data_IF_903769816997
#
_entry.id   IF_903769816997
#
_cell.length_a   1.000
_cell.length_b   1.000
_cell.length_c   1.000
_cell.angle_alpha   90.00
_cell.angle_beta   90.00
_cell.angle_gamma   90.00
#
_symmetry.space_group_name_H-M   'P 1'
#
loop_
_entity.id
_entity.type
_entity.pdbx_description
1 polymer ?
#
# COMPACT_ATOMS: atom_id res chain seq x y z
N UNK A 1 1.22 -13.37 9.71
CA UNK A 1 1.57 -12.35 9.38
C UNK A 1 0.49 -11.85 8.04
N UNK A 2 0.22 -10.60 8.12
CA UNK A 2 -1.13 -9.85 6.87
C UNK A 2 -1.11 -10.69 5.94
N UNK A 3 0.72 -10.33 5.52
CA UNK A 3 0.90 -10.86 4.32
C UNK A 3 0.64 -11.93 3.72
N UNK A 4 0.73 -13.42 4.56
CA UNK A 4 1.18 -14.59 4.43
C UNK A 4 -0.66 -15.33 4.30
N UNK A 5 -1.59 -14.26 5.24
CA UNK A 5 -2.79 -14.47 4.89
C UNK A 5 -3.84 -13.99 3.61
N UNK A 6 -3.18 -12.86 3.20
CA UNK A 6 -3.52 -11.91 1.97
C UNK A 6 -3.71 -13.14 0.70
N UNK A 7 -5.18 -13.39 0.51
CA UNK A 7 -5.28 -13.82 -0.60
C UNK A 7 -4.47 -13.49 -2.23
N UNK A 8 -4.07 -14.40 -2.77
CA UNK A 8 -3.35 -14.40 -4.22
C UNK A 8 -3.45 -13.38 -5.26
N UNK A 9 -5.44 -13.07 -4.89
CA UNK A 9 -5.79 -12.01 -6.23
C UNK A 9 -5.63 -10.59 -5.68
N UNK A 10 -6.53 -9.87 -7.00
CA UNK A 10 -7.04 -8.70 -6.71
C UNK A 10 -7.11 -7.96 -4.64
N UNK A 11 -7.80 -9.36 -4.41
CA UNK A 11 -8.70 -8.84 -3.48
C UNK A 11 -7.48 -8.88 -2.23
N UNK A 12 -6.28 -9.95 -2.57
CA UNK A 12 -5.80 -9.58 -1.38
C UNK A 12 -4.37 -8.11 -1.50
N UNK A 13 -4.51 -8.16 -3.03
CA UNK A 13 -3.49 -6.43 -3.50
C UNK A 13 -4.69 -5.31 -2.82
N UNK A 14 -5.67 -5.21 -2.75
CA UNK A 14 -6.60 -4.43 -2.43
C UNK A 14 -6.28 -4.68 -0.78
N UNK A 15 -6.47 -5.48 -0.04
CA UNK A 15 -6.33 -5.66 1.04
C UNK A 15 -4.78 -4.97 1.92
N UNK A 16 -3.73 -5.92 1.27
CA UNK A 16 -1.95 -4.99 1.03
C UNK A 16 -2.05 -3.13 1.09
N UNK A 17 -3.01 -2.82 -0.02
CA UNK A 17 -3.18 -1.08 0.01
C UNK A 17 -3.63 -0.73 0.97
N UNK A 18 -4.99 -1.58 1.47
CA UNK A 18 -6.32 -0.89 2.06
C UNK A 18 -4.97 -0.90 3.81
N UNK A 19 -4.35 -1.47 3.96
CA UNK A 19 -3.04 -1.59 5.32
C UNK A 19 -2.23 -0.54 5.08
N UNK A 20 -1.77 -0.57 4.34
CA UNK A 20 -0.49 -0.04 3.94
C UNK A 20 -0.65 1.48 3.89
N UNK A 21 -2.08 2.05 3.02
CA UNK A 21 -2.36 3.37 3.17
C UNK A 21 -3.16 3.76 4.70
N UNK A 22 -3.55 3.20 5.35
CA UNK A 22 -4.00 3.57 6.76
C UNK A 22 -2.84 4.09 7.47
N UNK A 23 -2.15 2.75 7.14
CA UNK A 23 -0.61 2.98 8.57
C UNK A 23 0.29 3.68 7.96
N UNK A 24 0.48 4.06 6.90
CA UNK A 24 1.19 5.29 6.46
C UNK A 24 0.41 6.54 6.94
N UNK A 25 -0.61 6.53 6.74
CA UNK A 25 -1.47 8.12 7.14
C UNK A 25 -1.73 8.25 8.61
N UNK A 26 -1.29 7.11 9.39
CA UNK A 26 -1.03 7.15 10.92
C UNK A 26 0.16 7.20 11.25
N UNK A 27 1.30 7.09 10.55
CA UNK A 27 2.49 6.98 11.07
C UNK A 27 2.91 8.46 10.72
N UNK A 28 2.45 9.05 9.74
CA UNK A 28 2.44 10.33 9.27
C UNK A 28 2.18 11.56 10.49
N UNK A 29 0.95 11.47 10.79
CA UNK A 29 0.67 11.88 12.39
C UNK A 29 1.46 11.84 13.34
N UNK A 30 2.47 10.66 13.53
CA UNK A 30 3.37 9.96 14.65
C UNK A 30 4.67 10.77 14.63
N UNK A 31 4.81 11.76 13.86
CA UNK A 31 6.29 12.40 13.29
C UNK A 31 6.20 13.63 13.13
N UNK A 32 7.72 14.71 13.21
CA UNK A 32 7.68 15.99 13.11
C UNK A 32 7.29 16.13 11.56
N UNK A 33 6.47 17.34 11.89
CA UNK A 33 5.97 17.88 10.76
C UNK A 33 6.68 17.52 9.22
N UNK A 34 7.64 18.02 8.88
CA UNK A 34 8.20 18.18 7.91
C UNK A 34 8.46 16.56 7.14
N UNK A 35 8.32 15.20 8.22
CA UNK A 35 8.75 13.75 7.43
C UNK A 35 7.18 13.68 7.06
N UNK A 36 6.42 14.28 8.38
CA UNK A 36 4.88 14.10 8.04
C UNK A 36 3.72 14.34 6.90
N UNK A 37 4.72 15.69 5.77
CA UNK A 37 4.32 15.96 4.67
C UNK A 37 4.16 14.82 3.51
N UNK A 38 5.70 14.42 4.12
CA UNK A 38 6.05 13.44 2.68
C UNK A 38 5.19 11.96 3.09
N UNK A 39 5.37 11.27 4.28
CA UNK A 39 4.62 10.21 4.23
C UNK A 39 2.75 10.50 4.07
N UNK A 40 2.27 11.66 4.00
CA UNK A 40 0.85 11.75 3.79
C UNK A 40 0.57 12.12 2.40
N UNK A 41 1.83 12.83 1.21
CA UNK A 41 1.85 12.36 0.21
C UNK A 41 1.66 10.44 -0.22
N UNK A 42 2.73 10.04 0.26
CA UNK A 42 3.11 8.65 0.12
C UNK A 42 1.52 7.70 0.22
N UNK A 43 0.90 8.19 1.80
CA UNK A 43 -0.60 7.54 2.04
C UNK A 43 -1.45 7.56 0.79
N UNK A 44 -1.23 8.79 0.09
CA UNK A 44 -2.58 9.37 -0.87
C UNK A 44 -2.16 8.43 -2.01
N UNK A 45 -1.03 8.46 -2.25
CA UNK A 45 -0.55 7.53 -3.77
C UNK A 45 -1.07 6.27 -3.45
N UNK A 46 -0.76 5.82 -2.37
CA UNK A 46 -1.50 3.84 -2.13
C UNK A 46 -2.48 3.93 -2.28
N UNK A 47 -3.64 5.43 -1.47
CA UNK A 47 -4.98 5.11 -1.71
C UNK A 47 -5.62 5.10 -3.24
N UNK A 48 -4.92 6.11 -4.08
CA UNK A 48 -5.10 6.50 -5.24
C UNK A 48 -5.24 4.84 -5.71
N UNK A 49 -3.65 4.58 -5.58
CA UNK A 49 -3.69 2.97 -6.55
C UNK A 49 -4.94 2.41 -5.82
N UNK A 50 -5.06 2.12 -4.78
CA UNK A 50 -6.22 1.35 -4.37
C UNK A 50 -8.24 1.70 -5.06
N UNK A 51 -8.06 2.75 -5.16
CA UNK A 51 -9.19 3.42 -6.10
C UNK A 51 -9.02 3.12 -7.99
N UNK A 52 -7.83 3.06 -8.21
CA UNK A 52 -7.51 2.11 -9.26
C UNK A 52 -7.40 0.79 -9.66
N UNK A 53 -7.61 -0.23 -8.32
CA UNK A 53 -8.52 -0.98 -8.40
C UNK A 53 -9.96 -1.06 -8.12
N UNK A 54 -10.44 -0.36 -7.29
CA UNK A 54 -12.11 0.08 -6.90
C UNK A 54 -12.73 0.35 -7.89
N UNK A 55 -11.74 1.51 -9.15
CA UNK A 55 -12.63 1.43 -10.27
C UNK A 55 -13.22 0.73 -11.37
N UNK A 56 -12.30 -0.87 -11.44
CA UNK A 56 -12.02 -1.91 -12.14
C UNK A 56 -13.05 -2.86 -12.00
N UNK A 57 -13.38 -3.18 -10.65
CA UNK A 57 -14.38 -4.01 -10.02
C UNK A 57 -15.10 -3.81 -9.04
N UNK A 58 -16.43 -3.68 -9.49
CA UNK A 58 -16.96 -2.70 -8.30
C UNK A 58 -17.84 -3.83 -7.17
N UNK A 59 -17.11 -5.47 -6.59
CA UNK A 59 -17.35 -6.22 -5.89
C UNK A 59 -16.12 -5.97 -4.61
N UNK A 60 -14.83 -5.60 -5.59
CA UNK A 60 -13.68 -5.91 -4.57
C UNK A 60 -13.41 -5.35 -3.14
N UNK A 61 -14.12 -4.55 -3.05
CA UNK A 61 -14.17 -3.78 -1.63
C UNK A 61 -14.90 -4.79 -0.60
N UNK A 62 -16.07 -5.54 -0.60
CA UNK A 62 -16.63 -6.41 0.02
C UNK A 62 -15.75 -7.99 -0.07
N UNK A 63 -14.97 -8.17 -0.89
CA UNK A 63 -14.11 -9.16 -1.17
C UNK A 63 -12.87 -9.21 -0.36
N UNK A 64 -12.29 -7.93 -0.26
CA UNK A 64 -11.03 -7.36 0.89
C UNK A 64 -11.20 -7.37 1.70
N UNK A 65 -9.94 -8.21 2.52
CA UNK A 65 -10.15 -7.27 3.91
C UNK A 65 -9.30 -6.13 4.24
N UNK A 66 -10.46 -5.76 4.82
CA UNK A 66 -9.96 -4.15 4.99
C UNK A 66 -9.47 -4.11 6.73
N UNK A 67 -8.10 -4.49 6.75
CA UNK A 67 -6.93 -4.50 7.50
C UNK A 67 -6.14 -3.28 8.21
N UNK A 68 -6.85 -2.80 9.53
CA UNK A 68 -6.22 -1.67 10.07
C UNK A 68 -5.46 -2.32 11.33
N UNK A 69 -3.68 -1.86 11.03
CA UNK A 69 -2.63 -1.89 12.17
C UNK A 69 -2.66 -1.48 13.07
N UNK A 70 -3.58 -0.71 13.87
CA UNK A 70 -3.85 0.60 14.64
C UNK A 70 -2.98 1.74 14.54
N UNK A 71 -2.74 2.44 15.36
CA UNK A 71 -2.06 3.92 15.66
C UNK A 71 -0.96 3.59 16.39
N UNK A 72 0.42 4.22 15.58
CA UNK A 72 1.69 4.32 17.02
C UNK A 72 1.69 4.72 17.99
N UNK A 73 1.85 3.94 18.98
CA UNK A 73 2.25 4.27 20.42
C UNK A 73 3.51 5.44 20.73
N UNK A 74 3.73 6.72 21.34
CA UNK A 74 4.84 7.28 21.20
C UNK A 74 5.98 6.41 21.44
N UNK A 75 5.85 5.37 22.42
CA UNK A 75 6.93 4.18 22.47
C UNK A 75 7.63 3.66 21.28
N UNK A 76 6.54 3.43 20.32
CA UNK A 76 7.09 2.53 19.05
C UNK A 76 8.20 3.05 18.18
N UNK A 77 9.14 2.26 17.46
CA UNK A 77 10.01 2.90 16.91
C UNK A 77 9.37 3.09 15.21
N UNK A 78 9.58 4.03 14.84
CA UNK A 78 9.31 4.98 13.57
C UNK A 78 9.63 4.37 12.90
N UNK A 79 11.06 3.82 12.75
CA UNK A 79 11.97 3.48 11.72
C UNK A 79 11.49 1.74 11.13
N UNK A 80 10.64 1.32 12.53
CA UNK A 80 10.54 -0.01 12.20
C UNK A 80 8.79 -0.22 11.80
N UNK A 81 8.35 0.96 11.95
CA UNK A 81 7.00 1.20 11.35
C UNK A 81 7.13 1.53 9.59
N UNK A 82 7.95 2.13 9.07
CA UNK A 82 8.35 2.37 7.68
C UNK A 82 9.13 1.03 7.44
N UNK A 83 9.97 0.11 8.32
CA UNK A 83 9.61 -1.05 7.36
C UNK A 83 8.74 -2.03 7.55
N UNK A 84 7.66 -2.17 8.72
CA UNK A 84 6.37 -2.88 8.06
C UNK A 84 5.83 -1.86 6.85
N UNK A 85 6.15 -1.27 6.46
CA UNK A 85 4.80 0.04 5.49
C UNK A 85 5.65 -0.75 4.25
N UNK A 86 7.04 -0.92 4.31
CA UNK A 86 8.10 -1.25 3.03
C UNK A 86 7.58 -2.57 2.46
N UNK A 87 7.42 -3.75 3.35
CA UNK A 87 7.44 -4.98 3.41
C UNK A 87 5.78 -5.09 2.56
N UNK A 88 4.72 -4.35 3.19
CA UNK A 88 3.63 -4.28 2.80
C UNK A 88 3.25 -4.14 1.29
N UNK A 89 4.22 -2.83 0.90
CA UNK A 89 4.30 -2.17 -0.21
C UNK A 89 5.08 -3.43 -1.10
N UNK A 90 5.86 -4.12 -0.61
CA UNK A 90 6.82 -4.80 -1.70
C UNK A 90 6.24 -6.22 -1.86
N UNK A 91 5.33 -6.58 -0.99
CA UNK A 91 4.32 -7.73 -1.00
C UNK A 91 3.07 -7.56 -2.33
N UNK A 92 2.84 -6.10 -2.01
CA UNK A 92 2.03 -5.61 -3.31
C UNK A 92 2.54 -5.35 -4.52
N UNK A 93 3.31 -4.82 -4.40
CA UNK A 93 4.29 -5.07 -5.67
C UNK A 93 4.75 -5.75 -6.56
N UNK A 94 5.18 -7.63 -5.50
CA UNK A 94 5.34 -8.61 -6.13
C UNK A 94 3.91 -9.15 -6.62
N UNK A 95 2.74 -8.75 -5.97
CA UNK A 95 1.10 -9.17 -6.35
C UNK A 95 0.95 -8.70 -7.37
N UNK A 96 0.92 -7.04 -7.82
CA UNK A 96 0.92 -6.38 -9.06
C UNK A 96 1.30 -7.01 -10.03
N UNK A 97 2.53 -7.26 -10.10
CA UNK A 97 3.33 -7.71 -11.26
C UNK A 97 2.83 -9.12 -11.35
N UNK A 98 2.60 -10.19 -10.34
CA UNK A 98 1.89 -11.72 -10.93
C UNK A 98 0.88 -11.10 -11.72
N UNK A 99 -0.37 -10.61 -11.36
CA UNK A 99 -1.39 -10.31 -11.94
C UNK A 99 -1.00 -9.71 -12.78
N UNK A 100 0.06 -8.98 -13.20
CA UNK A 100 0.53 -8.22 -14.45
C UNK A 100 0.70 -8.90 -15.70
N UNK A 101 1.41 -10.33 -15.24
CA UNK A 101 2.13 -11.27 -16.23
C UNK A 101 0.55 -12.26 -16.61
N UNK A 102 -0.66 -12.61 -15.51
CA UNK A 102 -1.62 -13.14 -15.84
C UNK A 102 -2.47 -12.00 -16.79
N UNK A 103 -2.56 -11.62 -17.16
CA UNK A 103 -3.54 -10.42 -16.97
C UNK A 103 -3.93 -10.37 -18.91
N UNK A 104 -5.11 -10.85 -18.68
CA UNK A 104 -5.68 -11.03 -20.18
C UNK A 104 -6.31 -9.71 -21.27
N UNK A 105 -6.44 -8.82 -20.41
CA UNK A 105 -7.10 -7.75 -20.86
C UNK A 105 -6.11 -6.37 -20.93
N UNK A 106 -5.67 -5.67 -21.84
CA UNK A 106 -4.72 -4.04 -21.97
C UNK A 106 -5.17 -3.07 -20.79
N UNK A 107 -6.63 -3.45 -20.60
CA UNK A 107 -7.28 -2.78 -19.09
C UNK A 107 -6.60 -3.21 -18.05
N UNK A 108 -6.69 -3.81 -18.04
CA UNK A 108 -6.12 -5.06 -16.65
C UNK A 108 -4.44 -4.80 -16.38
N UNK A 109 -3.57 -4.67 -17.27
CA UNK A 109 -2.45 -4.32 -17.52
C UNK A 109 -2.21 -3.01 -17.12
N UNK A 110 -2.55 -2.13 -17.81
CA UNK A 110 -2.79 -0.37 -17.68
C UNK A 110 -2.83 -0.35 -16.05
N UNK A 111 -3.87 -0.97 -15.55
CA UNK A 111 -4.60 -0.78 -14.00
C UNK A 111 -3.00 -0.87 -13.20
N UNK A 112 -2.83 -2.73 -13.45
CA UNK A 112 -1.59 -2.73 -12.51
C UNK A 112 -0.30 -2.09 -12.78
N UNK A 113 -0.03 -1.13 -14.40
CA UNK A 113 1.17 -0.33 -14.34
C UNK A 113 0.97 0.60 -13.39
N UNK A 114 -0.29 1.25 -13.52
CA UNK A 114 -0.43 2.44 -12.97
C UNK A 114 -0.36 2.54 -11.22
N UNK A 115 -0.78 0.86 -10.60
CA UNK A 115 -0.49 1.36 -9.14
C UNK A 115 0.67 0.84 -9.00
N UNK A 116 1.19 0.37 -9.93
CA UNK A 116 2.58 -0.13 -9.59
C UNK A 116 3.67 1.26 -9.59
N UNK A 117 3.09 1.91 -10.22
CA UNK A 117 4.17 3.10 -10.25
C UNK A 117 4.08 4.02 -9.17
N UNK A 118 2.97 4.48 -8.66
CA UNK A 118 1.94 4.56 -7.72
C UNK A 118 2.94 4.40 -6.21
N UNK A 119 3.05 2.75 -5.93
CA UNK A 119 3.53 2.17 -5.21
C UNK A 119 5.32 2.68 -4.87
N UNK A 120 5.74 2.56 -6.24
CA UNK A 120 7.29 2.82 -6.24
C UNK A 120 7.39 4.26 -5.64
N UNK A 121 6.72 5.50 -6.15
CA UNK A 121 7.00 6.61 -5.68
C UNK A 121 6.58 6.88 -3.70
N UNK A 122 5.57 6.27 -3.78
CA UNK A 122 5.26 5.81 -2.03
C UNK A 122 6.43 5.58 -1.31
N UNK A 123 6.86 3.92 -2.17
CA UNK A 123 7.98 3.08 -1.15
C UNK A 123 9.21 4.09 -0.90
N UNK A 124 9.84 5.42 -2.19
CA UNK A 124 10.67 6.04 -2.17
C UNK A 124 10.29 6.95 -0.76
N UNK A 125 9.84 7.62 -0.72
CA UNK A 125 9.17 8.55 0.39
C UNK A 125 9.10 7.86 1.54
N UNK A 126 8.27 6.65 1.89
CA UNK A 126 8.66 5.99 3.07
C UNK A 126 10.05 5.20 3.55
N UNK A 127 10.96 5.18 2.64
CA UNK A 127 12.17 4.79 3.52
C UNK A 127 12.91 5.66 3.43
N UNK A 128 12.69 6.99 2.48
CA UNK A 128 13.47 8.12 2.85
C UNK A 128 15.26 7.87 2.53
N UNK A 129 15.82 8.59 3.86
CA UNK A 129 17.14 8.47 3.87
C UNK A 129 17.10 7.19 4.82
N UNK A 130 17.14 6.23 4.94
CA UNK A 130 17.26 4.85 5.85
C UNK A 130 18.86 5.05 6.00
N UNK A 131 20.12 5.50 6.98
CA UNK A 131 21.09 4.97 6.99
C UNK A 131 21.34 3.77 6.75
#
# INVERSE_FOLDING_TARGET
MLIEHAAAGWEGLWSLLYAASHATLKLSLGVPLATGVDLTFAAMDIREARDELEWRDDGLIERGAAVDLGALRPTDDVDKARLVIDQLLKAALDRAGRLAVGAAEVEEFACLTRVSNKLFNARTAILGRIP
#
